data_IF_540043475209
#
_entry.id   IF_540043475209
#
_cell.length_a   1.000
_cell.length_b   1.000
_cell.length_c   1.000
_cell.angle_alpha   90.00
_cell.angle_beta   90.00
_cell.angle_gamma   90.00
#
_symmetry.space_group_name_H-M   'P 1'
#
loop_
_entity.id
_entity.type
_entity.pdbx_description
1 polymer ?
#
# COMPACT_ATOMS: atom_id res chain seq x y z
N UNK A 1 -12.60 -15.07 11.57
CA UNK A 1 -11.35 -13.85 10.98
C UNK A 1 -11.76 -12.84 12.27
N UNK A 2 -10.49 -12.83 13.03
CA UNK A 2 -10.86 -12.31 14.03
C UNK A 2 -10.84 -10.49 13.99
N UNK A 3 -11.41 -9.90 13.96
CA UNK A 3 -11.96 -8.76 14.58
C UNK A 3 -10.94 -8.19 15.78
N UNK A 4 -9.77 -8.01 15.52
CA UNK A 4 -8.78 -7.32 16.73
C UNK A 4 -8.43 -6.08 16.02
N UNK A 5 -8.18 -4.64 16.87
CA UNK A 5 -7.37 -3.25 16.55
C UNK A 5 -6.39 -3.45 15.71
N UNK A 6 -6.92 -2.65 14.71
CA UNK A 6 -6.31 -2.99 13.04
C UNK A 6 -4.83 -2.18 13.22
N UNK A 7 -4.05 -2.81 13.77
CA UNK A 7 -2.37 -2.13 13.45
C UNK A 7 -1.64 -2.29 12.63
N UNK A 8 -1.40 -1.00 11.82
CA UNK A 8 -0.94 -1.19 10.45
C UNK A 8 -0.23 -1.31 9.68
N UNK A 9 0.61 -1.88 10.88
CA UNK A 9 1.84 -2.27 11.32
C UNK A 9 1.77 -3.50 10.60
N UNK A 10 0.76 -4.50 11.45
CA UNK A 10 0.28 -5.72 10.96
C UNK A 10 -0.26 -6.07 9.88
N UNK A 11 -1.08 -4.51 8.99
CA UNK A 11 -1.47 -5.45 7.54
C UNK A 11 -0.36 -5.39 6.54
N UNK A 12 0.24 -4.23 6.94
CA UNK A 12 1.54 -4.44 6.02
C UNK A 12 2.57 -5.86 5.97
N UNK A 13 2.97 -6.23 7.27
CA UNK A 13 3.31 -7.36 7.52
C UNK A 13 2.69 -8.85 6.64
N UNK A 14 1.49 -8.81 6.83
CA UNK A 14 0.25 -9.70 6.15
C UNK A 14 0.55 -9.93 4.69
N UNK A 15 0.47 -8.21 4.13
CA UNK A 15 0.82 -8.28 2.40
C UNK A 15 1.48 -8.66 2.08
N UNK A 16 3.03 -7.72 2.66
CA UNK A 16 4.24 -8.45 2.60
C UNK A 16 4.57 -10.19 2.19
N UNK A 17 4.22 -10.74 3.28
CA UNK A 17 3.88 -12.13 3.15
C UNK A 17 2.83 -12.79 2.46
N UNK A 18 1.95 -12.52 1.83
CA UNK A 18 1.50 -12.79 0.60
C UNK A 18 2.28 -12.94 -0.49
N UNK A 19 2.58 -11.79 -0.90
CA UNK A 19 3.86 -11.46 -1.95
C UNK A 19 4.87 -12.39 -1.96
N UNK A 20 5.34 -12.50 -0.83
CA UNK A 20 6.86 -13.29 -0.65
C UNK A 20 6.21 -15.03 -0.63
N UNK A 21 5.03 -15.40 -0.60
CA UNK A 21 4.59 -17.02 -0.66
C UNK A 21 4.21 -17.12 -1.77
N UNK A 22 3.42 -16.07 -3.05
CA UNK A 22 3.27 -15.88 -4.22
C UNK A 22 5.22 -16.02 -5.02
N UNK A 23 6.04 -15.55 -4.64
CA UNK A 23 7.58 -15.38 -4.87
C UNK A 23 7.99 -16.38 -5.11
N UNK A 24 7.73 -17.55 -3.47
CA UNK A 24 8.19 -18.65 -3.37
C UNK A 24 7.96 -19.71 -4.22
N UNK A 25 6.09 -19.94 -4.37
CA UNK A 25 5.43 -20.63 -5.24
C UNK A 25 6.46 -20.84 -6.79
N UNK A 26 6.73 -19.56 -7.27
CA UNK A 26 7.32 -19.56 -8.22
C UNK A 26 8.86 -20.43 -8.54
N UNK A 27 8.83 -20.14 -7.37
CA UNK A 27 10.83 -21.08 -7.43
C UNK A 27 11.48 -20.21 -8.30
N UNK A 28 11.83 -18.92 -8.44
CA UNK A 28 12.67 -17.88 -9.11
C UNK A 28 12.76 -17.16 -7.82
N UNK A 29 14.40 -17.93 -7.62
CA UNK A 29 15.23 -17.57 -6.57
C UNK A 29 15.17 -15.70 -6.35
N UNK A 30 15.81 -15.36 -7.56
CA UNK A 30 15.83 -13.54 -8.50
C UNK A 30 14.68 -12.91 -8.15
N UNK A 31 13.35 -13.29 -8.27
CA UNK A 31 12.14 -12.63 -7.69
C UNK A 31 12.01 -12.37 -6.58
N UNK A 32 12.57 -13.65 -5.54
CA UNK A 32 12.37 -13.57 -3.86
C UNK A 32 13.49 -12.57 -3.21
N UNK A 33 14.59 -12.70 -4.12
CA UNK A 33 15.67 -11.69 -3.32
C UNK A 33 15.26 -10.60 -4.01
N UNK A 34 14.49 -9.71 -4.91
CA UNK A 34 14.19 -8.72 -5.40
C UNK A 34 13.09 -8.06 -4.47
N UNK A 35 11.95 -8.83 -4.22
CA UNK A 35 11.02 -8.86 -3.04
C UNK A 35 11.41 -8.28 -1.71
N UNK A 36 12.00 -9.45 -1.18
CA UNK A 36 12.47 -9.10 0.07
C UNK A 36 13.34 -7.58 0.25
N UNK A 37 14.17 -7.44 -0.80
CA UNK A 37 14.97 -5.84 -0.71
C UNK A 37 14.03 -5.01 -0.71
N UNK A 38 13.00 -5.09 -1.84
CA UNK A 38 11.71 -3.75 -2.27
C UNK A 38 11.41 -3.73 -0.46
N UNK A 39 10.58 -4.76 0.16
CA UNK A 39 9.35 -4.88 1.06
C UNK A 39 10.24 -4.18 1.97
N UNK A 40 11.51 -4.39 2.45
CA UNK A 40 12.60 -3.50 3.65
C UNK A 40 12.47 -2.01 3.08
N UNK A 41 12.82 -1.52 1.62
CA UNK A 41 12.67 -0.50 1.57
C UNK A 41 11.15 0.45 1.88
N UNK A 42 10.30 -0.39 1.35
CA UNK A 42 8.82 0.17 1.30
C UNK A 42 8.71 0.18 2.50
N UNK A 43 8.67 -0.96 3.57
CA UNK A 43 8.41 -0.81 4.82
C UNK A 43 8.83 0.96 5.67
N UNK A 44 10.31 1.12 4.89
CA UNK A 44 10.75 1.68 6.02
C UNK A 44 10.46 3.01 5.45
N UNK A 45 10.11 3.48 3.85
CA UNK A 45 9.75 4.34 3.36
C UNK A 45 8.22 4.77 2.88
N UNK A 46 7.16 3.61 2.99
CA UNK A 46 6.23 4.08 2.83
C UNK A 46 5.48 3.40 3.88
N UNK A 47 5.50 2.96 5.02
CA UNK A 47 5.23 2.68 5.95
C UNK A 47 3.56 3.84 6.46
N UNK A 48 4.18 4.61 6.32
CA UNK A 48 2.81 6.06 7.00
C UNK A 48 1.96 6.12 5.73
N UNK A 49 2.40 6.00 4.57
CA UNK A 49 1.21 6.26 3.26
C UNK A 49 0.36 4.37 3.00
N UNK A 50 1.51 3.53 3.38
CA UNK A 50 0.77 2.21 3.39
C UNK A 50 -0.32 2.23 4.89
N UNK A 51 -0.20 2.78 6.01
CA UNK A 51 -1.00 2.68 7.16
C UNK A 51 -2.36 3.46 6.81
N UNK A 52 -2.20 4.60 6.11
CA UNK A 52 -3.21 5.36 5.53
C UNK A 52 -4.01 4.49 4.47
N UNK A 53 -3.30 4.17 3.45
CA UNK A 53 -3.84 3.11 2.89
C UNK A 53 -4.83 2.12 3.00
N UNK A 54 -4.22 1.18 3.98
CA UNK A 54 -5.25 0.01 5.13
C UNK A 54 -6.32 0.83 6.27
N UNK A 55 -5.94 1.99 6.42
CA UNK A 55 -6.79 2.55 7.56
C UNK A 55 -8.03 3.27 7.00
N UNK A 56 -7.96 3.69 5.29
CA UNK A 56 -9.37 3.62 4.80
C UNK A 56 -9.94 2.62 4.29
N UNK A 57 -11.29 2.51 5.18
CA UNK A 57 -11.96 1.37 5.27
C UNK A 57 -12.37 0.60 3.37
N UNK A 58 -12.70 1.84 2.62
CA UNK A 58 -13.12 1.52 0.96
C UNK A 58 -11.79 0.62 0.63
N UNK A 59 -10.85 1.26 1.03
CA UNK A 59 -9.63 0.83 -0.09
C UNK A 59 -9.04 -0.58 0.43
N UNK A 60 -9.02 -0.92 1.57
CA UNK A 60 -9.21 -2.49 2.19
C UNK A 60 -9.93 -3.18 1.46
N UNK A 61 -11.12 -2.82 1.19
CA UNK A 61 -12.43 -3.96 0.51
C UNK A 61 -11.47 -4.21 -0.80
N UNK A 62 -11.46 -2.87 -1.68
CA UNK A 62 -10.48 -3.01 -3.00
C UNK A 62 -9.43 -4.16 -3.20
N UNK A 63 -8.21 -3.89 -1.81
CA UNK A 63 -7.13 -4.35 -2.03
C UNK A 63 -7.67 -6.36 -1.57
N UNK A 64 -8.08 -6.32 -0.50
CA UNK A 64 -8.29 -7.93 -0.56
C UNK A 64 -9.12 -8.37 -2.00
N UNK A 65 -9.96 -7.75 -2.35
CA UNK A 65 -10.28 -8.53 -3.52
C UNK A 65 -9.56 -8.40 -4.52
N UNK A 66 -8.49 -7.83 -4.88
CA UNK A 66 -7.40 -7.49 -5.84
C UNK A 66 -6.25 -8.68 -5.63
N UNK A 67 -6.19 -9.09 -4.28
CA UNK A 67 -5.55 -10.32 -3.73
C UNK A 67 -6.13 -11.14 -3.73
N UNK A 68 -7.48 -11.58 -4.02
CA UNK A 68 -8.47 -13.03 -3.99
C UNK A 68 -7.76 -12.90 -5.50
N UNK A 69 -8.15 -11.66 -6.37
CA UNK A 69 -7.94 -12.46 -7.85
C UNK A 69 -6.57 -12.42 -8.53
N UNK A 70 -5.43 -12.18 -7.78
CA UNK A 70 -4.37 -12.50 -8.14
C UNK A 70 -4.02 -14.34 -7.70
N UNK A 71 -4.77 -14.80 -6.38
CA UNK A 71 -4.66 -15.84 -5.72
C UNK A 71 -5.43 -16.77 -6.95
N UNK A 72 -6.34 -16.30 -6.94
CA UNK A 72 -7.42 -17.58 -7.72
C UNK A 72 -7.06 -17.70 -8.91
N UNK A 73 -6.36 -16.57 -9.69
CA UNK A 73 -5.05 -16.86 -10.98
C UNK A 73 -4.43 -17.88 -11.08
N UNK A 74 -3.54 -17.81 -10.03
CA UNK A 74 -2.28 -18.75 -9.34
C UNK A 74 -3.13 -20.31 -8.93
N UNK A 75 -3.64 -20.24 -8.13
CA UNK A 75 -4.51 -21.26 -7.76
C UNK A 75 -5.30 -22.33 -9.27
N UNK A 76 -5.81 -21.56 -9.83
CA UNK A 76 -6.44 -22.01 -11.33
C UNK A 76 -5.29 -22.28 -12.65
N UNK A 77 -4.29 -21.97 -11.93
CA UNK A 77 -2.59 -22.20 -13.15
C UNK A 77 -2.93 -21.36 -14.50
N UNK A 78 -3.59 -20.39 -14.19
CA UNK A 78 -4.11 -19.14 -15.43
C UNK A 78 -2.91 -18.10 -15.43
N UNK A 79 -1.70 -18.15 -15.99
CA UNK A 79 -0.63 -17.18 -15.45
C UNK A 79 -1.12 -16.46 -16.01
N UNK A 80 -1.92 -15.71 -17.18
CA UNK A 80 -2.08 -14.52 -17.71
C UNK A 80 -3.58 -13.92 -17.16
N UNK A 81 -4.08 -14.37 -16.36
CA UNK A 81 -5.09 -14.30 -15.27
C UNK A 81 -4.46 -13.46 -14.21
N UNK A 82 -3.61 -14.51 -13.70
CA UNK A 82 -2.46 -13.63 -12.83
C UNK A 82 -2.00 -12.65 -13.14
N UNK A 83 -1.07 -12.44 -13.85
CA UNK A 83 -0.22 -11.31 -14.45
C UNK A 83 -1.18 -10.11 -14.32
N UNK A 84 -2.68 -10.24 -15.33
CA UNK A 84 -3.77 -9.02 -15.06
C UNK A 84 -3.96 -8.70 -14.01
N UNK A 85 -4.89 -9.34 -13.02
CA UNK A 85 -4.37 -9.52 -11.51
C UNK A 85 -3.91 -8.67 -10.89
N UNK A 86 -2.40 -9.34 -10.62
CA UNK A 86 -1.56 -8.32 -9.87
C UNK A 86 -1.02 -6.34 -11.04
N UNK A 87 -1.51 -6.98 -12.25
CA UNK A 87 -0.84 -5.11 -12.92
C UNK A 87 -2.31 -4.37 -12.11
N UNK A 88 -3.40 -4.97 -12.02
CA UNK A 88 -4.56 -4.20 -11.49
C UNK A 88 -4.47 -3.64 -10.39
N UNK A 89 -3.81 -4.43 -9.57
CA UNK A 89 -3.61 -4.46 -8.13
C UNK A 89 -2.07 -3.32 -8.04
N UNK A 90 -0.89 -3.43 -8.69
CA UNK A 90 -0.19 -2.48 -8.75
C UNK A 90 -0.78 -1.22 -9.12
N UNK A 91 -1.14 -0.82 -10.47
CA UNK A 91 -1.41 0.58 -10.67
C UNK A 91 -2.89 0.75 -9.68
N UNK A 92 -3.23 0.54 -9.33
CA UNK A 92 -4.32 0.69 -7.68
C UNK A 92 -3.81 1.16 -6.67
N UNK A 93 -2.45 0.31 -6.30
CA UNK A 93 -1.87 1.03 -5.45
C UNK A 93 -0.84 2.18 -5.58
N UNK A 94 -0.04 1.77 -7.03
CA UNK A 94 0.47 3.22 -7.33
C UNK A 94 -0.35 4.43 -7.54
N UNK A 95 -1.81 4.60 -8.15
CA UNK A 95 -2.54 5.79 -7.85
C UNK A 95 -3.04 5.81 -6.53
N UNK A 96 -3.33 5.10 -5.48
CA UNK A 96 -3.95 5.71 -4.09
C UNK A 96 -2.33 6.41 -3.53
N UNK A 97 -1.33 5.82 -3.68
CA UNK A 97 0.06 6.42 -2.65
C UNK A 97 0.15 7.69 -3.53
N UNK A 98 -0.15 8.17 -4.82
CA UNK A 98 0.32 9.33 -5.50
C UNK A 98 -0.52 10.39 -4.73
N UNK A 99 -1.73 9.92 -4.72
CA UNK A 99 -3.09 10.98 -4.65
C UNK A 99 -2.48 10.93 -2.86
N UNK A 100 -2.23 10.23 -2.15
CA UNK A 100 -2.03 10.47 -0.61
C UNK A 100 -1.20 11.36 -0.68
N UNK A 101 0.37 11.09 -1.37
CA UNK A 101 1.49 11.79 -1.10
C UNK A 101 0.92 13.63 -1.77
N UNK A 102 0.03 13.64 -3.01
CA UNK A 102 -0.45 14.69 -3.30
C UNK A 102 -1.44 15.32 -2.18
N UNK A 103 -2.04 14.74 -1.53
CA UNK A 103 -3.01 15.32 -0.14
C UNK A 103 -1.84 16.02 0.95
N UNK A 104 -0.97 15.31 1.05
CA UNK A 104 -0.02 15.54 2.05
C UNK A 104 0.76 17.18 1.89
N UNK A 105 1.02 16.61 0.66
CA UNK A 105 1.66 18.08 0.13
C UNK A 105 0.96 19.67 0.10
N UNK A 106 -0.73 19.26 -0.50
CA UNK A 106 -1.52 19.84 0.56
C UNK A 106 -2.29 20.73 1.84
N UNK A 107 -2.32 19.52 2.27
CA UNK A 107 -2.00 19.87 4.21
C UNK A 107 -0.74 20.25 4.76
N UNK A 108 0.22 20.57 4.28
CA UNK A 108 1.59 20.98 4.33
C UNK A 108 1.19 22.37 4.05
N UNK A 109 1.10 23.06 2.61
CA UNK A 109 0.52 24.31 1.83
C UNK A 109 -0.04 24.94 2.95
N UNK A 110 -1.49 24.12 3.47
CA UNK A 110 -2.32 25.09 3.94
C UNK A 110 -2.06 25.42 5.75
N UNK A 111 -1.35 24.25 6.16
CA UNK A 111 -1.24 24.32 7.42
C UNK A 111 -0.13 26.04 7.83
N UNK A 112 0.85 25.76 6.54
CA UNK A 112 1.86 26.71 6.97
C UNK A 112 1.33 28.10 6.24
N UNK A 113 0.49 28.28 4.99
CA UNK A 113 -0.51 29.32 5.26
C UNK A 113 -1.32 30.08 6.45
N UNK A 114 -1.87 29.07 7.01
CA UNK A 114 -2.21 29.62 8.54
C UNK A 114 -1.58 30.14 9.88
N UNK A 115 -0.46 29.36 9.21
CA UNK A 115 0.20 29.64 10.44
C UNK A 115 0.93 31.16 9.91
N UNK A 116 1.24 31.35 9.11
CA UNK A 116 1.64 32.93 8.50
C UNK A 116 0.74 33.65 8.84
N UNK A 117 -0.72 33.30 8.41
CA UNK A 117 -1.60 34.82 9.02
C UNK A 117 -2.09 34.59 10.28
N UNK A 118 -1.48 33.69 11.36
CA UNK A 118 -2.02 34.00 12.43
C UNK A 118 -0.57 34.51 13.10
N UNK A 119 0.25 34.59 12.56
CA UNK A 119 1.90 35.37 12.96
C UNK A 119 1.55 37.02 12.93
N UNK A 120 0.68 37.03 11.55
CA UNK A 120 0.48 38.34 11.29
C UNK A 120 -0.63 39.25 12.39
N UNK A 121 -1.63 38.32 12.86
CA UNK A 121 -2.46 38.65 13.56
C UNK A 121 -1.76 39.27 15.08
N UNK A 122 -0.75 38.34 15.67
CA UNK A 122 0.07 38.69 16.60
C UNK A 122 0.86 39.36 16.62
N UNK A 123 1.22 39.76 16.01
CA UNK A 123 2.57 41.13 15.80
C UNK A 123 1.43 42.40 15.19
N UNK A 124 0.46 42.72 15.27
CA UNK A 124 -0.57 44.26 15.23
C UNK A 124 -1.06 44.24 17.06
#
# INVERSE_FOLDING_TARGET
>A
IQRGVREPQHDAVVDANFHLAIADASHNVALIHVMRGLFDLLLGNISRSLERLYTRESSYAVIHAQHQAILKGVLDRDPDAARQAAHVHLSFVESTLRELGEEDVRQERSQRRLHGLLDLEANT
#
